data_IF_414423968088
#
_entry.id   IF_414423968088
#
_cell.length_a   1.000
_cell.length_b   1.000
_cell.length_c   1.000
_cell.angle_alpha   90.00
_cell.angle_beta   90.00
_cell.angle_gamma   90.00
#
_symmetry.space_group_name_H-M   'P 1'
#
loop_
_entity.id
_entity.type
_entity.pdbx_description
1 polymer ?
#
# COMPACT_ATOMS: atom_id res chain seq x y z
N UNK A 1 -10.80 -7.49 -19.55
CA UNK A 1 -9.42 -7.42 -18.71
C UNK A 1 -10.25 -5.80 -18.33
N UNK A 2 -9.86 -5.57 -16.97
CA UNK A 2 -9.48 -4.58 -16.14
C UNK A 2 -8.17 -3.88 -17.09
N UNK A 3 -8.20 -2.82 -18.12
CA UNK A 3 -7.25 -1.89 -18.08
C UNK A 3 -6.34 -1.01 -17.38
N UNK A 4 -5.06 -1.71 -16.23
CA UNK A 4 -4.45 -1.50 -15.31
C UNK A 4 -2.98 -0.77 -15.78
N UNK A 5 -2.25 0.83 -15.95
CA UNK A 5 -0.99 0.75 -16.36
C UNK A 5 -0.70 0.33 -15.00
N UNK A 6 0.62 -0.11 -15.43
CA UNK A 6 2.25 -0.10 -14.52
C UNK A 6 2.67 1.45 -14.23
N UNK A 7 3.18 1.19 -12.94
CA UNK A 7 3.89 2.50 -12.43
C UNK A 7 5.36 2.72 -13.44
N UNK A 8 5.63 3.86 -13.74
CA UNK A 8 7.05 4.15 -13.88
C UNK A 8 8.45 3.75 -12.23
N UNK A 9 9.01 3.08 -12.21
CA UNK A 9 10.01 2.76 -11.26
C UNK A 9 11.62 3.30 -11.48
N UNK A 10 11.40 4.12 -10.25
CA UNK A 10 12.91 4.81 -10.31
C UNK A 10 14.08 3.54 -10.47
N UNK A 11 14.83 4.40 -11.25
CA UNK A 11 16.63 3.87 -11.10
C UNK A 11 16.63 3.04 -10.03
N UNK A 12 17.52 1.42 -9.58
CA UNK A 12 17.72 0.63 -8.57
C UNK A 12 18.99 1.71 -8.08
N UNK A 13 19.77 1.98 -8.33
CA UNK A 13 20.69 3.08 -7.95
C UNK A 13 20.39 4.24 -7.02
N UNK A 14 18.89 4.77 -7.03
CA UNK A 14 18.16 5.29 -6.31
C UNK A 14 17.73 4.85 -5.16
N UNK A 15 17.20 3.65 -5.30
CA UNK A 15 16.50 3.38 -4.30
C UNK A 15 17.69 2.62 -3.31
N UNK A 16 18.65 1.99 -3.80
CA UNK A 16 20.22 1.76 -3.26
C UNK A 16 20.39 2.96 -2.59
N UNK A 17 20.68 3.85 -3.21
CA UNK A 17 20.92 5.16 -2.00
C UNK A 17 20.50 5.80 -1.14
N UNK A 18 18.99 5.18 -1.34
CA UNK A 18 17.78 5.45 0.48
C UNK A 18 17.91 4.75 1.08
N UNK A 19 18.79 3.14 0.66
CA UNK A 19 18.51 2.28 1.97
C UNK A 19 19.58 2.93 2.90
N UNK A 20 19.20 2.08 4.28
CA UNK A 20 19.54 2.95 5.29
C UNK A 20 19.46 3.86 5.88
N UNK A 21 18.68 4.94 4.94
CA UNK A 21 18.36 5.80 5.67
C UNK A 21 17.03 6.22 6.09
N UNK A 22 16.90 6.09 7.23
CA UNK A 22 15.15 6.23 8.20
C UNK A 22 14.57 7.35 7.80
N UNK A 23 12.70 7.13 8.03
CA UNK A 23 11.85 7.67 7.65
C UNK A 23 12.03 8.98 8.26
N UNK A 24 12.82 9.15 9.53
CA UNK A 24 12.59 10.63 9.84
C UNK A 24 13.83 11.30 9.49
N UNK A 25 14.78 10.65 8.97
CA UNK A 25 15.74 11.25 7.96
C UNK A 25 15.26 12.17 6.81
N UNK A 26 14.64 11.09 6.06
CA UNK A 26 13.66 10.99 4.75
C UNK A 26 12.92 12.38 4.83
N UNK A 27 12.37 12.58 6.01
CA UNK A 27 11.41 13.64 6.21
C UNK A 27 12.06 14.79 6.39
N UNK A 28 12.74 14.92 7.15
CA UNK A 28 13.67 15.76 7.75
C UNK A 28 14.43 16.57 6.49
N UNK A 29 14.75 16.05 5.65
CA UNK A 29 15.52 16.14 4.06
C UNK A 29 14.36 17.34 3.51
N UNK A 30 13.42 16.24 3.01
CA UNK A 30 12.00 16.85 2.41
C UNK A 30 12.11 18.01 2.65
N UNK A 31 11.64 18.24 4.07
CA UNK A 31 11.61 19.26 4.82
C UNK A 31 12.25 20.35 4.19
N UNK A 32 13.39 20.46 4.42
CA UNK A 32 14.97 21.46 4.31
C UNK A 32 14.38 21.56 2.27
N UNK A 33 13.70 20.83 1.69
CA UNK A 33 13.71 21.12 0.27
C UNK A 33 12.44 21.78 -0.38
N UNK A 34 11.73 22.23 1.02
CA UNK A 34 10.28 22.47 1.30
C UNK A 34 8.90 21.56 0.90
N UNK A 35 9.42 20.37 0.98
CA UNK A 35 7.66 19.38 0.90
C UNK A 35 7.97 18.97 2.13
N UNK A 36 6.71 19.73 2.78
CA UNK A 36 5.78 19.20 4.07
C UNK A 36 4.88 18.50 4.17
N UNK A 37 5.21 17.95 5.54
CA UNK A 37 4.21 16.62 5.48
C UNK A 37 4.49 15.08 4.65
N UNK A 38 5.24 15.04 4.26
CA UNK A 38 5.65 13.72 3.65
C UNK A 38 4.86 12.43 3.96
N UNK A 39 5.34 12.54 5.50
CA UNK A 39 4.71 11.29 6.53
C UNK A 39 3.33 10.55 6.40
N UNK A 40 3.08 9.35 5.90
CA UNK A 40 1.65 9.20 5.76
C UNK A 40 1.06 8.71 7.27
N UNK A 41 0.61 9.58 7.83
CA UNK A 41 -0.91 10.08 9.25
C UNK A 41 -1.47 8.04 9.22
N UNK A 42 -1.24 7.83 10.38
CA UNK A 42 -2.32 6.83 10.78
C UNK A 42 -2.03 5.22 10.33
N UNK A 43 -1.39 4.74 9.36
CA UNK A 43 -0.58 3.26 9.61
C UNK A 43 0.22 3.87 10.75
N UNK A 44 0.52 2.47 11.41
CA UNK A 44 1.74 2.27 12.00
C UNK A 44 2.38 0.71 12.02
N UNK A 45 4.07 1.08 12.07
CA UNK A 45 4.66 -0.31 12.43
C UNK A 45 3.36 -1.45 12.90
N UNK A 46 3.46 -2.46 12.00
CA UNK A 46 2.83 -3.92 13.03
C UNK A 46 4.04 -4.82 12.83
N UNK A 47 5.01 -4.64 12.18
CA UNK A 47 6.63 -6.06 11.93
C UNK A 47 7.19 -5.01 12.65
N UNK A 48 7.55 -4.85 13.57
CA UNK A 48 8.60 -4.31 14.47
C UNK A 48 10.15 -4.69 14.01
N UNK A 49 11.07 -3.74 13.96
CA UNK A 49 12.10 -3.74 13.25
C UNK A 49 12.58 -4.13 11.79
N UNK A 50 11.24 -3.82 10.88
CA UNK A 50 11.41 -3.80 9.60
C UNK A 50 11.48 -1.99 9.11
N UNK A 51 12.78 -2.00 8.01
CA UNK A 51 13.01 -0.78 7.30
C UNK A 51 12.63 -1.40 5.61
N UNK A 52 12.62 -0.53 5.29
CA UNK A 52 11.92 -1.03 3.98
C UNK A 52 12.09 0.28 3.13
N UNK A 53 13.08 0.26 1.77
CA UNK A 53 12.48 1.57 0.52
C UNK A 53 12.15 0.91 -0.64
N UNK A 54 10.85 1.25 -1.43
CA UNK A 54 11.22 0.87 -2.74
C UNK A 54 9.43 1.83 -3.10
N UNK A 55 9.44 1.13 -4.64
CA UNK A 55 8.42 2.50 -5.12
C UNK A 55 7.11 1.75 -4.71
N UNK A 56 6.42 2.99 -4.79
CA UNK A 56 5.23 3.13 -4.53
C UNK A 56 3.82 2.34 -5.67
N UNK A 57 3.34 1.08 -5.45
CA UNK A 57 2.43 0.40 -6.16
C UNK A 57 1.04 1.28 -5.45
N UNK A 58 0.24 2.03 -6.26
CA UNK A 58 -1.19 2.38 -5.64
C UNK A 58 -2.18 1.82 -5.35
N UNK A 59 -3.60 1.88 -4.64
CA UNK A 59 -4.62 1.15 -5.05
C UNK A 59 -5.38 2.27 -3.77
N UNK A 60 -6.51 2.65 -4.77
CA UNK A 60 -7.53 3.62 -4.04
C UNK A 60 -8.81 2.65 -4.16
N UNK A 61 -9.43 2.59 -2.87
CA UNK A 61 -10.92 2.46 -2.52
C UNK A 61 -12.07 3.81 -2.06
N UNK A 62 -13.00 3.69 -2.86
CA UNK A 62 -13.96 4.95 -2.46
C UNK A 62 -15.23 4.35 -1.93
N UNK A 63 -16.11 5.00 -1.04
CA UNK A 63 -17.14 4.71 -0.79
C UNK A 63 -17.85 3.28 -1.44
N UNK A 64 -18.56 2.53 -1.21
CA UNK A 64 -19.65 1.60 -1.83
C UNK A 64 -21.10 2.15 -2.02
N UNK A 65 -21.29 1.96 -3.67
CA UNK A 65 -22.35 2.20 -4.13
C UNK A 65 -22.78 1.42 -4.97
N UNK A 66 -24.32 1.16 -4.39
CA UNK A 66 -24.75 -0.96 -5.00
C UNK A 66 -25.21 -0.32 -6.48
N UNK A 67 -25.60 0.96 -7.27
CA UNK A 67 -25.40 0.88 -8.15
C UNK A 67 -24.77 1.19 -8.94
N UNK A 68 -23.60 1.40 -8.86
CA UNK A 68 -22.01 1.30 -9.35
C UNK A 68 -21.20 -0.04 -9.00
N UNK A 69 -21.53 -0.82 -7.98
CA UNK A 69 -21.24 -2.38 -7.79
C UNK A 69 -21.68 -3.18 -8.18
N UNK A 70 -21.32 -4.30 -8.94
CA UNK A 70 -21.99 -5.61 -9.10
C UNK A 70 -21.77 -6.61 -8.26
N UNK A 71 -22.74 -6.78 -7.28
CA UNK A 71 -22.71 -7.60 -6.29
C UNK A 71 -22.31 -9.41 -6.79
N UNK A 72 -21.84 -9.49 -7.88
CA UNK A 72 -21.37 -10.62 -8.31
C UNK A 72 -19.76 -10.71 -8.61
N UNK A 73 -19.35 -9.06 -9.11
CA UNK A 73 -18.00 -8.82 -9.27
C UNK A 73 -16.73 -9.68 -8.37
N UNK A 74 -17.45 -10.09 -6.72
CA UNK A 74 -16.28 -11.10 -6.42
C UNK A 74 -16.30 -12.54 -6.62
N UNK A 75 -17.67 -12.97 -7.50
CA UNK A 75 -17.85 -13.66 -7.96
C UNK A 75 -16.16 -14.88 -9.17
N UNK A 76 -15.94 -13.31 -9.66
CA UNK A 76 -14.87 -13.23 -10.79
C UNK A 76 -14.01 -12.53 -10.46
N UNK A 77 -12.24 -13.39 -9.61
CA UNK A 77 -11.24 -12.99 -9.42
C UNK A 77 -11.08 -12.02 -10.35
N UNK A 78 -11.01 -12.32 -11.63
CA UNK A 78 -10.49 -10.81 -12.96
C UNK A 78 -11.29 -9.85 -12.86
N UNK A 79 -12.09 -9.74 -12.35
CA UNK A 79 -12.98 -8.79 -12.16
C UNK A 79 -12.71 -7.52 -10.74
N UNK A 80 -11.99 -8.57 -9.61
CA UNK A 80 -11.51 -7.52 -8.34
C UNK A 80 -10.35 -6.84 -8.87
N UNK A 81 -10.41 -5.81 -8.70
CA UNK A 81 -10.01 -4.52 -9.01
C UNK A 81 -8.41 -4.54 -8.64
N UNK A 82 -8.73 -4.83 -7.14
CA UNK A 82 -7.80 -4.56 -6.18
C UNK A 82 -6.52 -5.99 -6.27
N UNK A 83 -7.15 -7.18 -6.77
CA UNK A 83 -5.88 -7.76 -7.27
C UNK A 83 -4.91 -7.73 -8.06
N UNK A 84 -5.87 -7.01 -9.16
CA UNK A 84 -4.53 -6.22 -10.61
C UNK A 84 -3.51 -5.41 -9.61
N UNK A 85 -3.63 -4.46 -9.03
CA UNK A 85 -2.68 -3.72 -8.01
C UNK A 85 -1.47 -4.66 -8.02
N UNK A 86 -2.18 -6.03 -7.72
CA UNK A 86 -0.83 -6.77 -7.26
C UNK A 86 -0.11 -7.43 -8.56
N UNK A 87 -1.03 -7.73 -9.52
CA UNK A 87 -0.68 -8.35 -10.79
C UNK A 87 0.30 -7.68 -11.31
N UNK A 88 1.23 -6.09 -11.14
CA UNK A 88 1.92 -5.02 -11.48
C UNK A 88 3.03 -5.66 -10.58
N UNK A 89 3.14 -6.09 -9.59
CA UNK A 89 4.31 -6.28 -8.44
C UNK A 89 5.49 -7.11 -9.07
N UNK A 90 6.61 -5.72 -9.08
CA UNK A 90 7.87 -6.29 -9.13
C UNK A 90 8.59 -6.24 -8.01
N UNK A 91 9.94 -7.14 -7.62
CA UNK A 91 10.64 -7.39 -7.03
C UNK A 91 11.08 -5.52 -5.94
N UNK A 92 11.01 -5.58 -5.04
CA UNK A 92 11.65 -4.27 -4.44
C UNK A 92 9.89 -3.38 -4.17
N UNK A 93 9.24 -3.42 -4.85
CA UNK A 93 7.59 -2.71 -4.65
C UNK A 93 7.04 -2.78 -3.44
N UNK A 94 6.42 -1.63 -3.08
CA UNK A 94 5.52 -1.25 -1.82
C UNK A 94 4.04 -1.05 -2.30
N UNK A 95 3.20 -1.43 -1.71
CA UNK A 95 1.87 -1.57 -2.13
C UNK A 95 1.55 -0.77 -1.09
N UNK A 96 0.68 0.52 -1.15
CA UNK A 96 0.27 1.64 -0.72
C UNK A 96 -0.89 1.56 -1.17
N UNK A 97 -1.96 1.82 -0.16
CA UNK A 97 -3.36 1.65 -0.19
C UNK A 97 -4.31 3.12 0.66
N UNK A 98 -4.77 3.30 -0.45
CA UNK A 98 -6.18 5.02 0.06
C UNK A 98 -7.13 3.87 0.71
N UNK A 99 -7.37 3.15 1.62
CA UNK A 99 -8.39 2.27 1.97
C UNK A 99 -9.33 3.44 3.19
N UNK A 100 -9.20 4.63 2.94
CA UNK A 100 -10.71 5.49 3.58
C UNK A 100 -10.32 5.75 4.69
N UNK A 101 -9.41 5.31 5.91
CA UNK A 101 -9.06 4.96 7.14
C UNK A 101 -10.35 4.37 7.59
N UNK A 102 -10.98 3.15 6.60
CA UNK A 102 -12.02 1.97 7.19
C UNK A 102 -11.52 1.12 7.75
N UNK A 103 -11.94 1.05 9.18
CA UNK A 103 -11.61 0.01 10.19
C UNK A 103 -12.64 -1.36 10.02
N UNK A 104 -13.41 -0.93 9.27
CA UNK A 104 -14.43 -2.63 8.69
C UNK A 104 -13.93 -3.58 7.85
N UNK A 105 -12.82 -2.54 6.84
CA UNK A 105 -12.60 -3.68 5.52
C UNK A 105 -11.27 -4.04 5.74
N UNK A 106 -11.38 -5.81 5.25
CA UNK A 106 -9.71 -5.88 4.94
C UNK A 106 -9.45 -6.39 3.61
N UNK A 107 -8.68 -5.32 3.27
CA UNK A 107 -8.76 -5.13 1.98
C UNK A 107 -7.77 -5.83 1.31
N UNK A 108 -6.78 -6.31 2.31
CA UNK A 108 -5.72 -7.80 1.73
C UNK A 108 -5.96 -9.25 3.07
N UNK A 109 -5.89 -10.27 2.77
CA UNK A 109 -5.75 -11.23 3.36
C UNK A 109 -4.53 -11.93 3.22
N UNK A 110 -4.07 -13.11 3.64
CA UNK A 110 -2.85 -13.74 3.60
C UNK A 110 -2.66 -14.67 2.53
N UNK A 111 -3.48 -14.73 1.33
CA UNK A 111 -3.12 -15.89 0.06
C UNK A 111 -3.12 -14.37 -0.88
N UNK A 112 -3.56 -12.85 -0.60
CA UNK A 112 -3.30 -11.87 -1.39
C UNK A 112 -1.61 -11.53 -1.36
N UNK A 113 -1.39 -11.30 0.08
CA UNK A 113 -0.13 -11.07 0.65
C UNK A 113 0.82 -12.31 0.33
N UNK A 114 0.32 -13.29 0.39
CA UNK A 114 1.80 -14.25 -0.14
C UNK A 114 1.56 -14.34 -1.39
N UNK A 115 0.84 -14.01 -2.79
CA UNK A 115 1.00 -13.70 -3.72
C UNK A 115 1.71 -12.81 -4.13
N UNK A 116 1.74 -11.25 -3.54
CA UNK A 116 2.38 -10.02 -3.83
C UNK A 116 3.61 -9.99 -3.61
N UNK A 117 4.27 -10.90 -1.90
CA UNK A 117 5.66 -10.88 -1.61
C UNK A 117 6.19 -12.20 -2.56
N UNK A 118 5.59 -13.15 -2.75
CA UNK A 118 5.76 -14.32 -3.93
C UNK A 118 6.58 -13.39 -5.20
N UNK A 119 5.89 -12.49 -5.45
CA UNK A 119 6.37 -11.61 -6.72
C UNK A 119 7.42 -10.76 -6.71
N UNK A 120 7.90 -10.82 -5.20
CA UNK A 120 9.12 -9.95 -4.90
C UNK A 120 8.62 -8.52 -3.72
N UNK A 121 7.09 -8.49 -3.79
CA UNK A 121 6.77 -7.06 -2.94
C UNK A 121 7.39 -7.58 -1.69
N UNK A 122 7.45 -6.34 -0.85
CA UNK A 122 8.64 -6.10 0.49
C UNK A 122 7.64 -5.62 1.47
N UNK A 123 6.67 -4.72 1.21
CA UNK A 123 5.46 -3.89 1.97
C UNK A 123 4.49 -3.64 1.83
N UNK A 124 3.47 -3.43 2.89
CA UNK A 124 2.29 -3.10 2.48
C UNK A 124 2.00 -1.97 3.72
N UNK A 125 1.45 -0.24 3.37
CA UNK A 125 1.15 0.67 4.07
C UNK A 125 -0.28 0.71 3.29
N UNK A 126 -1.02 0.69 4.85
CA UNK A 126 -2.41 0.59 4.59
C UNK A 126 -3.34 1.37 5.22
N UNK A 127 -3.91 2.53 4.93
CA UNK A 127 -4.84 3.38 5.00
C UNK A 127 -6.13 3.00 6.11
N UNK A 128 -6.09 1.43 6.96
CA UNK A 128 -7.16 1.22 7.02
C UNK A 128 -6.99 -0.38 7.49
N UNK A 129 -7.55 -1.28 7.13
CA UNK A 129 -7.37 -2.77 7.87
C UNK A 129 -7.38 -3.77 6.71
N UNK A 130 -6.30 -4.73 7.32
CA UNK A 130 -6.24 -6.10 6.82
C UNK A 130 -6.85 -7.29 7.47
N UNK A 131 -6.71 -8.45 7.16
CA UNK A 131 -7.39 -9.70 7.39
C UNK A 131 -6.51 -10.49 7.96
N UNK A 132 -6.16 -11.84 8.23
CA UNK A 132 -6.00 -12.61 8.62
C UNK A 132 -4.04 -11.99 9.08
N UNK A 133 -3.86 -11.21 10.16
CA UNK A 133 -3.06 -10.80 10.16
C UNK A 133 -2.07 -11.68 11.45
N UNK A 134 -2.22 -12.49 12.33
CA UNK A 134 -1.81 -13.31 13.10
C UNK A 134 -0.71 -14.70 11.50
N UNK A 135 -1.84 -14.84 10.83
CA UNK A 135 -0.97 -15.76 9.90
C UNK A 135 -0.27 -14.98 9.07
N UNK A 136 -0.35 -13.92 8.52
CA UNK A 136 0.61 -13.29 7.55
C UNK A 136 2.23 -12.92 8.23
N UNK A 137 2.19 -12.36 9.63
CA UNK A 137 3.79 -12.08 10.21
C UNK A 137 4.31 -13.56 10.21
N UNK A 138 3.33 -14.34 10.84
CA UNK A 138 4.30 -15.87 11.65
C UNK A 138 4.84 -16.31 10.17
N UNK A 139 4.13 -16.14 8.67
CA UNK A 139 4.69 -17.16 7.65
C UNK A 139 5.27 -16.20 6.62
N UNK A 140 5.02 -14.89 6.99
CA UNK A 140 5.49 -14.01 5.45
C UNK A 140 6.17 -13.00 6.39
N UNK A 141 7.65 -13.01 5.38
CA UNK A 141 8.47 -11.94 5.96
C UNK A 141 8.73 -10.68 5.09
N UNK A 142 7.60 -10.23 5.51
CA UNK A 142 6.80 -8.62 5.06
C UNK A 142 6.90 -7.41 5.87
N UNK A 143 7.33 -5.78 5.36
CA UNK A 143 6.75 -4.78 6.57
C UNK A 143 5.26 -4.95 6.04
N UNK A 144 4.68 -4.03 7.32
CA UNK A 144 3.69 -3.73 7.40
C UNK A 144 3.22 -2.98 8.44
N UNK A 145 2.46 -2.02 7.86
CA UNK A 145 2.36 -0.26 8.25
C UNK A 145 0.59 -0.46 8.28
N UNK A 146 -0.09 -0.25 8.87
CA UNK A 146 -1.52 -0.48 8.89
C UNK A 146 -2.46 0.24 10.35
N UNK A 147 -3.70 0.95 9.40
CA UNK A 147 -4.45 1.38 10.69
C UNK A 147 -4.87 0.01 12.30
N UNK A 148 -5.60 -0.68 11.58
CA UNK A 148 -5.66 -1.63 11.85
C UNK A 148 -5.71 -3.11 11.31
N UNK A 149 -6.71 -3.97 11.91
CA UNK A 149 -6.78 -5.62 11.46
C UNK A 149 -8.60 -6.01 11.73
N UNK A 150 -8.83 -6.73 11.23
CA UNK A 150 -10.21 -6.47 11.25
C UNK A 150 -10.49 -8.47 10.68
N UNK A 151 -11.69 -9.29 10.85
CA UNK A 151 -12.10 -10.56 10.60
C UNK A 151 -12.65 -9.98 8.71
N UNK A 152 -13.66 -8.87 8.56
CA UNK A 152 -14.19 -8.85 7.66
C UNK A 152 -13.36 -8.72 6.47
N UNK A 153 -13.89 -9.50 5.24
CA UNK A 153 -13.23 -8.76 4.02
C UNK A 153 -14.04 -7.45 3.20
N UNK A 154 -13.54 -7.11 2.38
CA UNK A 154 -13.91 -5.49 1.95
C UNK A 154 -14.80 -5.69 1.39
N UNK A 155 -15.94 -6.71 0.58
CA UNK A 155 -16.86 -6.78 -0.13
C UNK A 155 -18.15 -6.94 1.22
N UNK A 156 -17.88 -7.16 2.30
CA UNK A 156 -19.05 -7.26 3.31
C UNK A 156 -19.21 -5.53 4.06
N UNK A 157 -18.52 -5.01 3.53
CA UNK A 157 -18.45 -3.68 4.05
C UNK A 157 -18.73 -2.36 3.38
N UNK A 158 -18.33 -1.36 3.44
CA UNK A 158 -18.64 -0.20 3.23
C UNK A 158 -17.57 0.82 1.54
N UNK A 159 -16.88 -0.41 1.61
CA UNK A 159 -15.50 0.28 0.42
C UNK A 159 -15.32 -0.52 -0.54
N UNK A 160 -15.14 -0.28 -1.75
CA UNK A 160 -15.03 -0.96 -2.90
C UNK A 160 -13.91 -0.59 -3.63
N UNK A 161 -12.80 -1.52 -3.94
CA UNK A 161 -11.58 -0.91 -4.76
C UNK A 161 -11.88 -0.18 -6.38
N UNK A 162 -11.22 0.74 -6.56
CA UNK A 162 -11.67 1.88 -7.17
C UNK A 162 -10.90 1.91 -8.49
N UNK A 163 -9.93 2.37 -8.34
CA UNK A 163 -8.51 2.52 -9.09
C UNK A 163 -7.26 1.98 -8.69
N UNK A 164 -6.03 1.65 -9.78
CA UNK A 164 -5.04 1.04 -9.60
C UNK A 164 -3.91 1.81 -9.56
N UNK A 165 -2.81 2.14 -9.84
CA UNK A 165 -2.04 3.04 -10.18
C UNK A 165 -2.59 4.13 -10.69
N UNK A 166 -3.19 4.89 -9.34
CA UNK A 166 -3.57 6.64 -9.70
C UNK A 166 -3.20 7.15 -8.89
N UNK A 167 -2.86 8.87 -8.17
CA UNK A 167 -2.69 9.42 -7.39
C UNK A 167 -3.63 9.28 -6.66
N UNK A 168 -3.10 9.01 -5.31
CA UNK A 168 -4.39 8.78 -3.89
C UNK A 168 -3.78 9.59 -2.89
N UNK A 169 -4.67 9.69 -1.60
CA UNK A 169 -4.55 10.55 -0.12
C UNK A 169 -4.33 9.46 0.36
N UNK A 170 -2.98 8.34 0.61
CA UNK A 170 -2.80 7.59 1.74
C UNK A 170 -2.70 8.40 3.17
N UNK A 171 -3.43 8.62 4.20
CA UNK A 171 -2.93 8.87 5.58
C UNK A 171 -3.00 10.71 5.38
N UNK A 172 -3.75 10.91 4.32
CA UNK A 172 -3.65 12.89 4.04
C UNK A 172 -2.46 13.09 3.41
N UNK A 173 -1.84 12.34 3.69
CA UNK A 173 -0.05 11.87 2.04
C UNK A 173 -0.63 12.07 1.02
N UNK A 174 -0.24 12.88 -0.62
CA UNK A 174 -0.31 12.40 -1.76
C UNK A 174 0.53 11.61 -2.31
N UNK A 175 0.31 11.04 -2.39
CA UNK A 175 1.45 9.20 -3.19
C UNK A 175 1.36 9.38 -4.52
N UNK A 176 2.07 9.35 -5.63
CA UNK A 176 2.17 9.47 -6.93
C UNK A 176 2.30 8.04 -7.39
N UNK A 177 1.84 7.23 -7.96
CA UNK A 177 2.29 5.83 -8.40
C UNK A 177 3.68 6.27 -8.92
N UNK A 178 4.91 5.46 -8.42
CA UNK A 178 6.18 5.02 -8.92
C UNK A 178 7.13 6.19 -7.56
N UNK A 179 6.37 6.93 -6.15
CA UNK A 179 7.01 7.42 -5.77
C UNK A 179 7.62 7.02 -4.63
N UNK A 180 8.71 6.91 -4.43
CA UNK A 180 9.58 6.26 -3.32
C UNK A 180 9.20 6.14 -2.09
N UNK A 181 9.31 5.27 -1.16
CA UNK A 181 8.36 4.82 0.23
C UNK A 181 10.03 4.51 0.89
N UNK A 182 10.09 4.97 2.18
CA UNK A 182 11.18 5.17 2.90
C UNK A 182 10.06 4.65 4.63
N UNK A 183 9.50 3.75 4.79
CA UNK A 183 9.13 3.66 6.39
C UNK A 183 10.55 2.20 7.08
N UNK A 184 9.90 2.48 8.54
CA UNK A 184 10.91 1.86 9.65
C UNK A 184 9.75 1.81 10.82
N UNK A 185 9.90 1.65 12.11
CA UNK A 185 9.04 1.86 12.96
C UNK A 185 8.59 3.16 13.74
N UNK A 186 8.98 4.62 13.12
CA UNK A 186 8.52 5.83 12.84
C UNK A 186 7.62 6.04 11.91
N UNK A 187 7.33 5.25 11.14
CA UNK A 187 6.33 5.23 9.87
C UNK A 187 6.43 5.34 8.56
N UNK A 188 5.81 5.82 7.53
CA UNK A 188 6.60 5.72 6.26
C UNK A 188 6.10 7.60 5.72
N UNK A 189 7.73 7.89 5.47
CA UNK A 189 7.50 8.87 4.37
C UNK A 189 7.55 8.39 2.69
N UNK A 190 7.27 9.46 2.03
CA UNK A 190 7.00 9.65 0.75
C UNK A 190 7.82 10.12 -0.09
N UNK A 191 8.89 9.96 -0.29
CA UNK A 191 9.92 11.08 -1.68
C UNK A 191 9.31 10.66 -2.76
N UNK A 192 9.15 12.23 -3.15
CA UNK A 192 8.30 12.04 -4.74
C UNK A 192 9.81 11.83 -5.74
N UNK A 193 9.14 11.19 -6.62
CA UNK A 193 9.77 10.17 -7.62
C UNK A 193 8.89 11.25 -9.53
N UNK A 194 9.71 11.91 -9.91
CA UNK A 194 9.49 12.56 -10.66
C UNK A 194 10.06 14.25 -11.42
#
# INVERSE_FOLDING_TARGET
MVDTSDIQRPAKELIEGLSGIGSATAAGELARLGIRDPYIQGPVARTPGKSIVGPALTLQFMPKREDQYAVDEYADPEKQLHRHALYHTQPGDIIVVDARADMNSGVFGDMMMTFFMGQGGIGAIVDGCIRDYPKIVKDLDIGLWLRGTTPNFHTQTNIVPFAVNVPIACGDTLVMPGDIIVADDDGATVVPFG
#
